data_IF_371010631165
#
_entry.id   IF_371010631165
#
_cell.length_a   1.000
_cell.length_b   1.000
_cell.length_c   1.000
_cell.angle_alpha   90.00
_cell.angle_beta   90.00
_cell.angle_gamma   90.00
#
_symmetry.space_group_name_H-M   'P 1'
#
loop_
_entity.id
_entity.type
_entity.pdbx_description
1 polymer ?
#
# COMPACT_ATOMS: atom_id res chain seq x y z
N UNK A 1 -19.48 -43.73 -34.50
CA UNK A 1 -18.78 -42.69 -33.87
C UNK A 1 -19.95 -41.22 -33.27
N UNK A 2 -20.21 -41.67 -32.13
CA UNK A 2 -21.19 -40.91 -31.07
C UNK A 2 -20.19 -38.98 -31.34
N UNK A 3 -21.23 -37.90 -30.86
CA UNK A 3 -22.18 -37.33 -30.13
C UNK A 3 -23.40 -36.79 -30.10
N UNK A 4 -24.26 -36.70 -29.10
CA UNK A 4 -25.48 -35.80 -29.14
C UNK A 4 -25.60 -35.47 -27.63
N UNK A 5 -26.09 -33.95 -27.79
CA UNK A 5 -26.99 -33.35 -28.02
C UNK A 5 -27.04 -32.21 -27.24
N UNK A 6 -27.81 -30.72 -27.63
CA UNK A 6 -28.60 -30.03 -26.78
C UNK A 6 -28.18 -28.66 -26.12
N UNK A 7 -29.00 -27.25 -26.63
CA UNK A 7 -28.82 -26.34 -26.09
C UNK A 7 -28.98 -26.51 -24.78
N UNK A 8 -28.81 -25.48 -24.27
CA UNK A 8 -29.98 -24.93 -22.47
C UNK A 8 -29.90 -23.52 -22.75
N UNK A 9 -30.61 -22.75 -23.00
CA UNK A 9 -30.67 -20.97 -22.82
C UNK A 9 -31.35 -20.76 -21.22
N UNK A 10 -30.60 -20.09 -20.50
CA UNK A 10 -30.81 -20.63 -18.53
C UNK A 10 -31.41 -19.01 -18.52
N UNK A 11 -31.99 -18.30 -18.80
CA UNK A 11 -32.82 -17.34 -17.95
C UNK A 11 -32.15 -16.31 -16.70
N UNK A 12 -31.92 -15.20 -16.88
CA UNK A 12 -32.04 -14.22 -15.74
C UNK A 12 -32.72 -14.14 -14.59
N UNK A 13 -32.62 -14.80 -13.29
CA UNK A 13 -32.73 -13.74 -11.45
C UNK A 13 -32.06 -14.46 -10.80
N UNK A 14 -32.01 -13.05 -9.79
CA UNK A 14 -31.11 -12.72 -8.74
C UNK A 14 -31.21 -13.98 -7.62
N UNK A 15 -29.55 -14.15 -7.48
CA UNK A 15 -29.53 -15.05 -6.19
C UNK A 15 -28.28 -14.28 -5.61
N UNK A 16 -28.30 -13.02 -4.11
CA UNK A 16 -27.20 -12.57 -3.60
C UNK A 16 -26.35 -13.36 -3.24
N UNK A 17 -25.39 -12.93 -2.84
CA UNK A 17 -24.08 -13.88 -1.51
C UNK A 17 -23.01 -14.98 -2.61
N UNK A 18 -22.29 -14.17 -3.69
CA UNK A 18 -20.84 -14.26 -3.43
C UNK A 18 -20.54 -13.55 -2.52
N UNK A 19 -20.03 -13.90 -1.24
CA UNK A 19 -19.18 -13.42 -0.23
C UNK A 19 -17.75 -12.91 -0.93
N UNK A 20 -17.78 -11.78 -0.60
CA UNK A 20 -16.28 -11.16 -1.39
C UNK A 20 -15.96 -11.62 -0.21
N UNK A 21 -14.78 -13.08 -0.46
CA UNK A 21 -13.65 -13.49 -0.21
C UNK A 21 -12.69 -12.03 0.70
N UNK A 22 -12.63 -11.80 1.49
CA UNK A 22 -11.82 -10.93 2.25
C UNK A 22 -10.26 -11.22 2.11
N UNK A 23 -9.57 -11.16 0.78
CA UNK A 23 -8.61 -11.63 0.44
C UNK A 23 -7.39 -10.60 1.53
N UNK A 24 -7.03 -11.45 2.57
CA UNK A 24 -6.13 -11.38 3.36
C UNK A 24 -4.57 -10.92 2.53
N UNK A 25 -5.01 -9.89 1.82
CA UNK A 25 -3.35 -9.42 0.98
C UNK A 25 -2.26 -9.47 1.96
N UNK A 26 -1.39 -10.80 1.74
CA UNK A 26 -0.23 -11.00 2.66
C UNK A 26 0.82 -9.71 1.76
N UNK A 27 1.49 -8.66 2.50
CA UNK A 27 2.32 -7.67 2.51
C UNK A 27 3.39 -8.60 2.08
N UNK A 28 4.06 -8.96 1.06
CA UNK A 28 5.11 -9.33 1.01
C UNK A 28 6.80 -9.20 1.12
N UNK A 29 6.29 -7.89 1.03
CA UNK A 29 8.05 -6.77 1.45
C UNK A 29 7.25 -5.90 1.63
N UNK A 30 8.42 -5.05 2.32
CA UNK A 30 7.80 -3.47 3.24
C UNK A 30 8.96 -2.60 2.25
N UNK A 31 8.93 -1.67 1.83
CA UNK A 31 9.41 -0.72 1.55
C UNK A 31 10.07 0.86 2.56
N UNK A 32 10.81 0.63 3.79
CA UNK A 32 11.36 1.55 4.41
C UNK A 32 11.84 2.82 4.13
N UNK A 33 11.59 3.77 4.04
CA UNK A 33 12.05 5.37 3.57
C UNK A 33 12.08 6.16 5.02
N UNK A 34 13.16 6.52 5.21
CA UNK A 34 13.96 7.66 6.01
C UNK A 34 13.55 8.51 4.96
N UNK A 35 13.04 9.94 6.18
CA UNK A 35 12.67 11.12 5.70
C UNK A 35 12.62 12.65 6.74
N UNK A 36 13.55 13.83 6.47
CA UNK A 36 14.14 14.64 6.67
C UNK A 36 13.88 15.91 5.74
N UNK A 37 12.64 16.83 5.96
CA UNK A 37 12.42 18.43 5.16
C UNK A 37 12.17 17.86 3.72
N UNK A 38 11.40 16.59 2.85
CA UNK A 38 11.81 15.94 1.73
C UNK A 38 10.70 16.12 1.57
N UNK A 39 9.37 17.04 1.55
CA UNK A 39 8.21 17.36 1.25
C UNK A 39 7.61 16.74 -0.18
N UNK A 40 7.87 17.88 -1.24
CA UNK A 40 8.19 17.59 -2.69
C UNK A 40 8.39 16.22 -3.36
N UNK A 41 8.60 15.44 -2.95
CA UNK A 41 9.74 14.34 -3.17
C UNK A 41 8.44 13.06 -2.60
N UNK A 42 7.62 13.10 -1.86
CA UNK A 42 6.37 12.37 -1.26
C UNK A 42 5.46 11.78 -2.34
N UNK A 43 4.53 12.66 -3.22
CA UNK A 43 3.89 12.41 -4.13
C UNK A 43 4.86 11.61 -5.02
N UNK A 44 5.84 12.56 -6.17
CA UNK A 44 6.03 11.78 -7.22
C UNK A 44 6.96 10.18 -6.94
N UNK A 45 7.13 10.05 -5.85
CA UNK A 45 7.98 8.77 -4.99
C UNK A 45 6.63 7.57 -5.33
N UNK A 46 5.12 7.76 -4.22
CA UNK A 46 4.25 7.34 -4.35
C UNK A 46 3.81 7.01 -5.60
N UNK A 47 3.50 8.33 -5.92
CA UNK A 47 3.00 7.90 -7.27
C UNK A 47 3.84 6.74 -8.35
N UNK A 48 5.12 6.62 -8.38
CA UNK A 48 5.77 5.56 -9.24
C UNK A 48 5.92 4.53 -8.21
N UNK A 49 5.76 4.24 -7.22
CA UNK A 49 5.92 2.91 -6.72
C UNK A 49 4.40 2.27 -6.58
N UNK A 50 3.45 3.05 -6.58
CA UNK A 50 1.86 2.38 -6.69
C UNK A 50 1.41 2.01 -8.31
N UNK A 51 2.61 2.83 -9.18
CA UNK A 51 1.91 2.62 -10.45
C UNK A 51 2.94 0.85 -11.28
N UNK A 52 3.68 0.33 -10.48
CA UNK A 52 3.81 -0.88 -10.80
C UNK A 52 3.18 -1.80 -11.00
N UNK A 53 3.35 -2.86 -12.11
CA UNK A 53 2.69 -3.77 -11.94
C UNK A 53 2.79 -4.84 -10.77
N UNK A 54 2.02 -4.42 -9.58
CA UNK A 54 2.47 -5.84 -8.56
C UNK A 54 1.09 -5.85 -7.65
N UNK A 55 0.57 -7.03 -7.57
CA UNK A 55 -0.76 -7.27 -6.82
C UNK A 55 -0.74 -6.40 -5.93
N UNK A 56 -2.05 -6.13 -5.96
CA UNK A 56 -2.86 -5.00 -4.67
C UNK A 56 -2.73 -5.00 -3.29
N UNK A 57 -1.89 -4.22 -2.35
CA UNK A 57 -1.68 -4.50 -0.86
C UNK A 57 -0.47 -5.88 -1.05
N UNK A 58 0.58 -6.10 -2.17
CA UNK A 58 1.30 -7.36 -1.96
C UNK A 58 2.58 -6.44 -1.35
N UNK A 59 2.87 -4.89 -1.07
CA UNK A 59 4.00 -4.22 -0.50
C UNK A 59 2.98 -2.79 0.34
N UNK A 60 3.89 -2.52 1.25
CA UNK A 60 3.60 -1.27 1.81
C UNK A 60 4.87 -0.23 1.77
N UNK A 61 4.42 0.86 1.73
CA UNK A 61 5.78 2.44 2.51
C UNK A 61 5.79 2.33 3.89
N UNK A 62 6.56 2.21 4.58
CA UNK A 62 7.06 3.07 5.84
C UNK A 62 7.91 4.34 5.65
N UNK A 63 7.00 5.15 6.07
CA UNK A 63 8.15 6.33 5.94
C UNK A 63 8.23 6.15 7.36
N UNK A 64 9.29 6.87 7.87
CA UNK A 64 10.21 7.37 9.15
C UNK A 64 10.70 8.75 9.00
N UNK A 65 9.69 9.38 9.79
CA UNK A 65 10.27 11.27 9.70
C UNK A 65 11.34 11.46 10.98
N UNK A 66 12.48 11.98 10.48
CA UNK A 66 13.39 12.43 11.65
C UNK A 66 13.16 13.61 12.53
N UNK A 67 11.41 14.11 12.17
CA UNK A 67 11.31 15.55 12.60
C UNK A 67 11.61 16.70 11.49
N UNK A 68 10.73 16.69 10.47
CA UNK A 68 11.30 17.85 9.51
C UNK A 68 10.36 18.49 10.10
N UNK A 69 10.63 19.92 9.83
CA UNK A 69 9.48 20.79 9.84
C UNK A 69 9.38 21.70 8.62
N UNK A 70 8.99 20.76 7.58
CA UNK A 70 8.46 21.16 6.31
C UNK A 70 6.94 20.73 6.59
N UNK A 71 6.27 20.38 5.02
CA UNK A 71 5.51 19.37 4.93
C UNK A 71 5.22 18.21 4.63
N UNK A 72 6.27 17.41 5.40
CA UNK A 72 6.88 16.50 4.79
C UNK A 72 6.02 14.97 5.96
N UNK A 73 5.27 15.07 6.93
CA UNK A 73 4.18 14.43 7.73
C UNK A 73 3.07 14.72 7.08
N UNK A 74 2.83 15.78 6.71
CA UNK A 74 1.55 16.71 6.42
C UNK A 74 0.97 15.46 5.11
N UNK A 75 2.11 15.30 4.10
CA UNK A 75 1.93 14.59 2.88
C UNK A 75 1.82 13.41 2.50
N UNK A 76 2.72 12.54 3.60
CA UNK A 76 2.93 11.13 3.82
C UNK A 76 0.94 10.70 4.57
N UNK A 77 1.03 11.36 4.88
CA UNK A 77 -0.59 11.08 5.90
C UNK A 77 -1.66 11.42 5.14
N UNK A 78 -1.56 12.44 3.95
CA UNK A 78 -2.53 12.48 2.69
C UNK A 78 -2.90 11.41 1.85
N UNK A 79 -1.55 10.37 1.71
CA UNK A 79 -1.53 9.08 1.17
C UNK A 79 -1.65 7.91 1.83
N UNK A 80 -2.14 7.66 3.35
CA UNK A 80 -2.65 6.84 4.14
C UNK A 80 -3.47 6.34 4.29
N UNK A 81 -4.43 7.26 3.74
CA UNK A 81 -6.03 7.05 2.93
C UNK A 81 -6.46 6.79 1.80
N UNK A 82 -5.28 6.67 1.41
CA UNK A 82 -5.51 6.09 -0.61
C UNK A 82 -5.13 5.11 -0.71
N UNK A 83 -3.27 4.44 -0.50
CA UNK A 83 -2.44 3.28 -0.35
C UNK A 83 -2.24 2.69 0.81
N UNK A 84 -1.90 1.73 0.87
CA UNK A 84 -0.88 0.94 1.90
C UNK A 84 0.34 1.50 2.13
N UNK A 85 0.22 2.80 2.93
CA UNK A 85 1.50 3.75 3.23
C UNK A 85 0.99 4.07 5.12
N UNK A 86 1.89 3.94 5.54
CA UNK A 86 2.54 4.29 7.54
C UNK A 86 3.43 5.37 7.18
N UNK A 87 3.38 6.17 8.27
CA UNK A 87 4.19 6.97 9.27
C UNK A 87 4.36 6.69 10.16
N UNK A 88 5.92 6.79 10.31
CA UNK A 88 6.45 6.68 11.90
C UNK A 88 6.99 8.24 11.98
N UNK A 89 6.73 8.98 13.62
CA UNK A 89 7.34 10.28 13.33
C UNK A 89 8.38 9.95 14.61
N UNK A 90 9.64 9.97 14.46
CA UNK A 90 10.42 9.99 15.56
C UNK A 90 10.74 11.48 16.36
N UNK A 91 11.51 11.40 17.55
CA UNK A 91 11.27 13.16 17.88
C UNK A 91 12.75 12.87 18.67
N UNK A 92 13.89 11.96 18.21
CA UNK A 92 15.27 12.04 19.05
C UNK A 92 16.33 13.00 17.98
N UNK A 93 17.29 13.50 18.01
CA UNK A 93 17.77 13.70 16.80
C UNK A 93 18.08 12.78 15.52
N UNK A 94 17.81 13.53 14.64
CA UNK A 94 18.10 13.23 13.25
C UNK A 94 19.14 11.87 12.91
N UNK A 95 18.58 10.50 12.63
CA UNK A 95 19.87 9.30 12.68
C UNK A 95 19.02 8.46 11.40
N UNK A 96 19.64 8.80 9.87
CA UNK A 96 19.24 7.20 9.25
C UNK A 96 19.43 6.18 9.54
N UNK A 97 20.38 5.42 10.52
CA UNK A 97 20.64 4.36 11.35
C UNK A 97 19.33 3.95 11.97
N UNK A 98 19.27 4.79 13.26
CA UNK A 98 17.58 4.88 13.24
C UNK A 98 16.60 4.86 13.22
N UNK A 99 16.38 5.78 11.79
CA UNK A 99 15.32 5.93 11.01
C UNK A 99 14.97 4.21 10.41
N UNK A 100 16.10 3.76 9.84
CA UNK A 100 15.80 2.68 9.26
C UNK A 100 15.59 1.45 10.14
N UNK A 101 15.96 1.25 11.18
CA UNK A 101 15.64 0.38 12.33
C UNK A 101 14.18 0.27 12.90
N UNK A 102 13.94 1.63 13.29
CA UNK A 102 12.51 2.30 13.51
C UNK A 102 11.34 1.56 12.56
N UNK A 103 11.69 1.66 11.42
CA UNK A 103 11.15 1.27 10.19
C UNK A 103 10.64 -0.35 10.36
N UNK A 104 12.11 -1.22 10.16
CA UNK A 104 12.07 -2.67 10.62
C UNK A 104 11.59 -3.09 11.24
N UNK A 105 11.17 -2.44 12.69
CA UNK A 105 10.87 -2.93 14.00
C UNK A 105 9.13 -2.72 14.31
N UNK A 106 8.56 -2.67 12.82
CA UNK A 106 6.78 -2.34 12.80
C UNK A 106 6.48 -4.22 12.52
#
# INVERSE_FOLDING_TARGET
MQYFTRHNVATLQAGRSVAQSSEVFLTRFSVVIPTLDEADHIDPLLTRLFALDLASGSFEVIFVDDGSRDGTPSRVRAWEAQANVRLIERHEQPDLAGSILAGVAL
#
